data_IF_324777595229
#
_entry.id   IF_324777595229
#
_cell.length_a   1.000
_cell.length_b   1.000
_cell.length_c   1.000
_cell.angle_alpha   90.00
_cell.angle_beta   90.00
_cell.angle_gamma   90.00
#
_symmetry.space_group_name_H-M   'P 1'
#
loop_
_entity.id
_entity.type
_entity.pdbx_description
1 polymer ?
#
# COMPACT_ATOMS: atom_id res chain seq x y z
N UNK A 1 7.24 -10.90 -66.99
CA UNK A 1 8.76 -10.70 -66.08
C UNK A 1 8.74 -9.94 -65.24
N UNK A 2 8.50 -8.87 -65.91
CA UNK A 2 8.82 -7.85 -64.44
C UNK A 2 7.49 -8.04 -63.48
N UNK A 3 6.30 -8.41 -63.79
CA UNK A 3 5.28 -8.80 -63.25
C UNK A 3 5.75 -9.38 -61.68
N UNK A 4 6.78 -10.14 -61.85
CA UNK A 4 7.23 -10.95 -60.64
C UNK A 4 7.84 -9.95 -60.05
N UNK A 5 8.22 -9.12 -60.39
CA UNK A 5 9.31 -8.56 -59.84
C UNK A 5 8.51 -7.41 -58.80
N UNK A 6 7.22 -7.01 -59.15
CA UNK A 6 6.47 -6.28 -58.43
C UNK A 6 5.40 -6.75 -57.09
N UNK A 7 5.42 -8.33 -57.81
CA UNK A 7 4.71 -8.84 -56.78
C UNK A 7 6.17 -9.53 -54.69
N UNK A 8 7.71 -9.24 -55.69
CA UNK A 8 8.10 -9.34 -54.76
C UNK A 8 8.18 -8.20 -54.16
N UNK A 9 8.04 -6.85 -54.62
CA UNK A 9 7.83 -6.01 -53.30
C UNK A 9 6.74 -5.91 -53.17
N UNK A 10 5.83 -6.08 -53.28
CA UNK A 10 4.86 -6.49 -52.69
C UNK A 10 4.81 -6.88 -51.75
N UNK A 11 5.44 -8.32 -51.35
CA UNK A 11 5.58 -8.94 -50.01
C UNK A 11 6.34 -8.21 -49.20
N UNK A 12 7.35 -7.73 -49.78
CA UNK A 12 8.53 -6.88 -48.82
C UNK A 12 7.47 -5.65 -48.45
N UNK A 13 6.65 -4.99 -48.65
CA UNK A 13 6.48 -3.80 -48.14
C UNK A 13 5.14 -4.28 -47.72
N UNK A 14 4.89 -5.46 -47.61
CA UNK A 14 4.09 -5.95 -46.89
C UNK A 14 4.63 -6.51 -45.59
N UNK A 15 6.03 -7.58 -45.58
CA UNK A 15 6.45 -7.46 -44.61
C UNK A 15 7.09 -6.56 -44.01
N UNK A 16 7.22 -6.03 -44.00
CA UNK A 16 7.72 -4.20 -43.45
C UNK A 16 7.01 -3.50 -42.66
N UNK A 17 5.24 -3.76 -43.15
CA UNK A 17 4.87 -3.21 -42.54
C UNK A 17 4.35 -3.46 -41.58
N UNK A 18 4.17 -5.00 -41.77
CA UNK A 18 4.12 -5.90 -40.15
C UNK A 18 5.00 -5.69 -39.13
N UNK A 19 5.93 -5.45 -39.73
CA UNK A 19 6.62 -4.72 -38.42
C UNK A 19 6.00 -4.11 -37.63
N UNK A 20 5.66 -3.85 -37.51
CA UNK A 20 4.91 -2.69 -37.39
C UNK A 20 4.45 -3.09 -36.40
N UNK A 21 4.00 -3.15 -36.14
CA UNK A 21 3.49 -3.52 -35.42
C UNK A 21 3.54 -3.92 -34.49
N UNK A 22 3.81 -3.82 -34.14
CA UNK A 22 3.19 -3.79 -32.98
C UNK A 22 3.23 -4.03 -32.12
N UNK A 23 3.63 -3.65 -32.20
CA UNK A 23 3.66 -4.39 -31.49
C UNK A 23 3.75 -3.85 -30.59
N UNK A 24 4.19 -3.22 -30.53
CA UNK A 24 4.88 -2.66 -29.78
C UNK A 24 3.74 -2.35 -28.83
N UNK A 25 2.91 -2.43 -29.34
CA UNK A 25 2.17 -1.86 -28.51
C UNK A 25 1.66 -2.46 -27.20
N UNK A 26 1.79 -2.57 -26.95
CA UNK A 26 0.50 -3.07 -25.81
C UNK A 26 0.91 -4.10 -25.18
N UNK A 27 1.41 -4.37 -24.71
CA UNK A 27 1.59 -5.10 -23.36
C UNK A 27 0.20 -4.08 -22.43
N UNK A 28 -0.62 -4.62 -22.31
CA UNK A 28 -1.29 -3.87 -21.19
C UNK A 28 -0.23 -4.19 -19.86
N UNK A 29 0.23 -3.07 -19.50
CA UNK A 29 0.91 -2.87 -18.18
C UNK A 29 0.27 -3.78 -17.10
N UNK A 30 1.17 -4.49 -16.70
CA UNK A 30 0.58 -5.30 -15.14
C UNK A 30 -1.07 -4.77 -14.23
N UNK A 31 -1.61 -5.02 -14.43
CA UNK A 31 -2.79 -4.79 -13.74
C UNK A 31 -2.45 -5.05 -12.26
N UNK A 32 -2.05 -3.93 -11.88
CA UNK A 32 -1.53 -4.08 -10.45
C UNK A 32 -2.64 -4.11 -9.38
N UNK A 33 -3.41 -4.80 -8.79
CA UNK A 33 -4.44 -4.74 -8.21
C UNK A 33 -4.25 -3.53 -7.31
N UNK A 34 -5.27 -2.69 -7.39
CA UNK A 34 -5.37 -1.50 -6.03
C UNK A 34 -4.67 -1.93 -4.84
N UNK A 35 -3.37 -0.93 -4.48
CA UNK A 35 -3.03 -1.10 -3.42
C UNK A 35 -4.13 -1.23 -2.23
N UNK A 36 -4.05 -2.41 -1.24
CA UNK A 36 -4.79 -1.95 -0.16
C UNK A 36 -4.38 -1.74 1.07
N UNK A 37 -4.88 -0.54 1.68
CA UNK A 37 -4.49 -0.41 3.59
C UNK A 37 -5.43 -1.00 4.25
N UNK A 38 -5.06 -1.33 5.39
CA UNK A 38 -5.84 -1.41 6.70
C UNK A 38 -5.22 0.06 7.60
N UNK A 39 -6.63 0.93 8.07
CA UNK A 39 -6.49 1.56 8.79
C UNK A 39 -7.09 1.18 10.30
N UNK A 40 -6.40 1.47 11.72
CA UNK A 40 -6.09 0.98 12.39
C UNK A 40 -6.67 2.24 13.72
N UNK A 41 -7.59 2.72 13.99
CA UNK A 41 -7.57 3.41 15.01
C UNK A 41 -9.06 3.69 15.93
N UNK A 42 -8.98 3.78 16.98
CA UNK A 42 -10.37 3.57 17.64
C UNK A 42 -10.81 5.26 17.98
N UNK A 43 -10.30 5.96 17.33
CA UNK A 43 -10.89 7.36 17.05
C UNK A 43 -11.27 7.50 15.45
N UNK A 44 -12.31 7.37 15.26
CA UNK A 44 -12.97 7.41 14.35
C UNK A 44 -12.70 9.04 13.42
N UNK A 45 -12.10 9.96 13.77
CA UNK A 45 -11.76 11.05 13.15
C UNK A 45 -10.53 10.96 12.34
N UNK A 46 -9.52 10.09 13.59
CA UNK A 46 -8.23 9.97 12.98
C UNK A 46 -8.15 9.18 11.75
N UNK A 47 -9.41 8.15 12.06
CA UNK A 47 -9.31 6.96 10.49
C UNK A 47 -9.61 7.72 9.41
N UNK A 48 -11.02 8.36 9.55
CA UNK A 48 -11.24 9.36 8.77
C UNK A 48 -10.57 10.01 7.73
N UNK A 49 -9.78 10.34 8.32
CA UNK A 49 -8.62 11.80 8.19
C UNK A 49 -7.78 10.74 7.26
N UNK A 50 -7.00 9.74 7.97
CA UNK A 50 -6.20 8.92 7.17
C UNK A 50 -6.52 8.43 5.59
N UNK A 51 -7.94 7.45 5.97
CA UNK A 51 -8.62 7.16 4.94
C UNK A 51 -8.94 7.80 3.68
N UNK A 52 -9.33 9.07 4.39
CA UNK A 52 -9.99 10.10 2.83
C UNK A 52 -8.02 10.14 2.18
N UNK A 53 -7.32 10.33 3.07
CA UNK A 53 -5.75 10.90 2.44
C UNK A 53 -5.43 9.50 1.14
N UNK A 54 -5.26 8.37 1.88
CA UNK A 54 -5.08 7.65 1.09
C UNK A 54 -5.98 6.88 -0.09
N UNK A 55 -7.15 7.27 -0.10
CA UNK A 55 -7.86 6.96 -0.87
C UNK A 55 -8.35 7.78 -2.03
N UNK A 56 -7.49 9.17 -1.75
CA UNK A 56 -7.38 10.27 -2.50
C UNK A 56 -5.87 9.65 -3.60
N UNK A 57 -5.17 9.10 -2.79
CA UNK A 57 -3.88 8.87 -3.74
C UNK A 57 -3.99 7.13 -4.65
N UNK A 58 -5.47 6.67 -4.83
CA UNK A 58 -5.86 5.42 -5.43
C UNK A 58 -6.34 4.18 -3.98
N UNK A 59 -5.78 4.36 -2.64
CA UNK A 59 -5.80 3.35 -2.10
C UNK A 59 -7.15 2.76 -1.80
N UNK A 60 -7.32 1.43 -1.77
CA UNK A 60 -8.63 1.16 -1.47
C UNK A 60 -8.47 0.74 -0.06
N UNK A 61 -9.42 1.31 1.20
CA UNK A 61 -8.78 1.01 2.15
C UNK A 61 -10.20 0.20 3.12
N UNK A 62 -10.13 -0.18 4.03
CA UNK A 62 -10.73 -0.70 5.20
C UNK A 62 -9.96 -0.09 6.44
N UNK A 63 -11.03 0.01 7.41
CA UNK A 63 -11.29 0.46 8.15
C UNK A 63 -11.13 -0.84 9.30
N UNK A 64 -10.75 -0.52 10.88
CA UNK A 64 -10.74 -1.31 11.66
C UNK A 64 -10.63 -0.29 13.40
N UNK A 65 -11.90 -0.27 14.30
CA UNK A 65 -11.61 0.72 15.11
C UNK A 65 -10.98 -0.11 16.67
N UNK A 66 -10.34 -1.49 16.54
CA UNK A 66 -10.34 -2.23 17.56
C UNK A 66 -8.81 -3.17 17.34
N UNK A 67 -8.65 -3.67 18.00
CA UNK A 67 -7.60 -4.95 17.69
C UNK A 67 -8.17 -5.97 17.14
N UNK A 68 -9.07 -6.28 17.55
CA UNK A 68 -10.07 -7.39 17.47
C UNK A 68 -10.84 -7.45 15.67
N UNK A 69 -10.97 -6.37 15.69
CA UNK A 69 -11.18 -5.75 14.66
C UNK A 69 -10.15 -6.26 12.69
N UNK A 70 -9.13 -5.55 13.33
CA UNK A 70 -8.28 -5.55 12.77
C UNK A 70 -7.46 -6.93 12.26
N UNK A 71 -7.70 -7.84 13.14
CA UNK A 71 -7.31 -9.20 13.48
C UNK A 71 -8.17 -9.80 12.32
N UNK A 72 -8.91 -9.52 12.33
CA UNK A 72 -10.31 -9.98 11.62
C UNK A 72 -10.20 -9.87 10.29
N UNK A 73 -9.53 -8.24 10.23
CA UNK A 73 -9.23 -7.98 8.42
C UNK A 73 -7.86 -8.93 8.00
N UNK A 74 -7.13 -8.87 9.02
CA UNK A 74 -5.57 -9.23 8.16
C UNK A 74 -5.68 -10.64 8.27
N UNK A 75 -6.67 -11.51 8.47
CA UNK A 75 -7.10 -13.02 8.31
C UNK A 75 -8.07 -12.86 7.25
N UNK A 76 -8.41 -12.26 6.62
CA UNK A 76 -9.59 -12.36 5.31
C UNK A 76 -9.05 -11.41 4.38
N UNK A 77 -7.90 -10.65 4.42
CA UNK A 77 -7.53 -9.89 3.63
C UNK A 77 -6.10 -9.44 3.21
N UNK A 78 -5.66 -9.50 2.19
CA UNK A 78 -4.22 -8.96 1.85
C UNK A 78 -4.02 -7.70 1.55
N UNK A 79 -3.17 -7.13 2.69
CA UNK A 79 -2.64 -5.20 2.73
C UNK A 79 -1.19 -5.27 2.53
N UNK A 80 -1.27 -3.99 1.81
CA UNK A 80 0.23 -3.70 1.54
C UNK A 80 0.40 -2.93 2.37
N UNK A 81 -0.30 -2.42 3.08
CA UNK A 81 -0.09 -1.46 4.10
C UNK A 81 -0.57 -1.02 5.10
N UNK A 82 -0.42 -1.03 6.58
CA UNK A 82 -0.92 -0.90 7.85
C UNK A 82 -0.32 0.36 8.32
N UNK A 83 -1.61 1.14 8.28
CA UNK A 83 -1.86 2.08 9.34
C UNK A 83 -2.29 2.15 10.69
N UNK A 84 -1.43 2.36 11.99
CA UNK A 84 -2.08 1.25 13.42
C UNK A 84 -1.48 2.40 14.33
N UNK A 85 -2.81 3.10 15.22
CA UNK A 85 -2.63 3.68 16.27
C UNK A 85 -1.83 2.79 17.26
N UNK A 86 -0.79 2.62 18.16
CA UNK A 86 -0.03 2.82 18.67
C UNK A 86 -0.59 2.16 19.88
N UNK A 87 -1.23 3.48 20.62
CA UNK A 87 -2.14 3.00 21.89
C UNK A 87 -3.54 2.98 21.71
N UNK A 88 -4.44 1.88 22.08
CA UNK A 88 -5.58 1.33 21.48
C UNK A 88 -5.69 0.12 23.19
N UNK A 89 -7.01 -0.08 23.47
CA UNK A 89 -7.21 -1.19 24.22
C UNK A 89 -6.76 -2.46 23.82
N UNK A 90 -6.60 -3.36 24.79
CA UNK A 90 -6.62 -4.56 24.10
C UNK A 90 -5.20 -5.06 23.34
N UNK A 91 -4.16 -4.48 23.90
CA UNK A 91 -2.54 -4.77 23.05
C UNK A 91 -2.08 -3.43 21.95
N UNK A 92 -3.38 -2.98 21.66
CA UNK A 92 -3.22 -1.80 20.40
C UNK A 92 -2.06 -2.41 19.27
N UNK A 93 -1.33 -1.24 18.96
CA UNK A 93 -0.53 -1.47 17.81
C UNK A 93 0.08 -2.11 17.91
N UNK A 94 1.10 -3.16 19.14
CA UNK A 94 2.08 -4.39 19.37
C UNK A 94 1.03 -5.68 19.07
N UNK A 95 -0.43 -5.75 19.54
CA UNK A 95 -1.02 -7.13 18.87
C UNK A 95 -1.40 -6.82 17.58
N UNK A 96 -1.77 -5.88 17.32
CA UNK A 96 -1.78 -5.73 15.38
C UNK A 96 -0.83 -6.14 14.96
N UNK A 97 0.91 -5.68 15.03
CA UNK A 97 1.57 -5.96 14.36
C UNK A 97 1.91 -7.54 14.29
N UNK A 98 2.55 -7.86 15.77
CA UNK A 98 2.85 -9.51 15.65
C UNK A 98 1.88 -10.47 15.18
N UNK A 99 0.66 -10.00 15.13
CA UNK A 99 -0.84 -10.80 14.39
C UNK A 99 -0.18 -10.91 13.03
N UNK A 100 0.18 -9.22 12.24
CA UNK A 100 -0.11 -9.63 11.05
C UNK A 100 1.21 -9.78 10.48
N UNK A 101 2.23 -9.78 11.16
CA UNK A 101 3.47 -10.27 10.48
C UNK A 101 3.37 -11.53 10.60
N UNK A 102 3.39 -12.20 11.72
CA UNK A 102 3.05 -13.92 11.71
C UNK A 102 2.45 -14.35 10.36
N UNK A 103 1.04 -13.43 10.24
CA UNK A 103 0.52 -14.09 8.50
C UNK A 103 1.55 -13.71 7.83
N UNK A 104 1.79 -12.87 7.53
CA UNK A 104 2.11 -12.06 6.40
C UNK A 104 3.15 -11.47 6.83
N UNK A 105 4.62 -11.95 6.71
CA UNK A 105 5.71 -11.77 6.68
C UNK A 105 6.36 -10.11 6.13
N UNK A 106 5.73 -9.95 4.89
CA UNK A 106 5.92 -9.47 4.08
C UNK A 106 5.22 -7.65 4.63
N UNK A 107 4.41 -7.91 5.47
CA UNK A 107 3.89 -6.23 6.75
C UNK A 107 4.98 -5.75 7.21
N UNK A 108 5.94 -6.29 7.92
CA UNK A 108 7.32 -6.12 9.07
C UNK A 108 7.44 -4.56 8.20
N UNK A 109 7.63 -4.20 7.20
CA UNK A 109 8.26 -2.98 7.03
C UNK A 109 7.23 -1.95 6.04
N UNK A 110 5.81 -2.62 6.15
CA UNK A 110 4.60 -1.94 5.72
C UNK A 110 3.48 -1.48 6.97
N UNK A 111 4.23 -0.94 8.16
CA UNK A 111 3.39 -0.38 8.97
C UNK A 111 3.95 0.72 9.07
N UNK A 112 2.85 1.74 9.08
CA UNK A 112 2.92 3.38 9.58
C UNK A 112 2.44 3.61 11.02
N UNK A 113 2.87 3.82 12.29
CA UNK A 113 2.62 3.78 13.57
C UNK A 113 2.05 5.16 13.88
N UNK A 114 1.05 5.13 14.38
CA UNK A 114 0.65 6.62 14.95
C UNK A 114 0.66 6.67 16.11
N UNK A 115 1.46 7.81 17.18
CA UNK A 115 0.94 7.64 18.40
C UNK A 115 0.90 8.75 18.93
N UNK A 116 0.00 9.01 19.78
CA UNK A 116 -0.32 10.38 20.26
C UNK A 116 0.01 10.64 22.10
N UNK A 117 0.97 9.71 22.82
CA UNK A 117 1.00 9.86 23.96
C UNK A 117 2.85 9.67 23.74
N UNK A 118 2.90 11.11 23.96
CA UNK A 118 4.73 10.69 24.38
C UNK A 118 5.20 10.83 25.56
N UNK A 119 4.25 10.77 26.91
CA UNK A 119 4.94 10.78 28.29
C UNK A 119 4.94 9.11 28.85
N UNK A 120 4.02 8.24 27.69
CA UNK A 120 4.54 6.47 28.21
C UNK A 120 5.55 5.97 27.65
N UNK A 121 6.67 5.73 28.20
CA UNK A 121 7.81 4.97 27.57
C UNK A 121 7.79 3.43 26.68
N UNK A 122 5.99 3.01 27.00
CA UNK A 122 6.14 1.57 26.44
C UNK A 122 6.10 1.24 24.97
N UNK A 123 5.14 2.32 24.45
CA UNK A 123 5.30 2.33 23.29
C UNK A 123 6.20 2.57 22.33
N UNK A 124 7.14 3.76 22.97
CA UNK A 124 8.37 3.89 22.11
C UNK A 124 9.28 2.39 22.15
N UNK A 125 9.31 2.05 23.15
CA UNK A 125 10.54 0.74 23.19
C UNK A 125 9.88 0.05 22.19
N UNK A 126 8.50 -0.37 22.15
CA UNK A 126 7.93 -1.40 21.43
C UNK A 126 8.61 -0.56 19.90
N UNK A 127 8.01 0.33 19.43
CA UNK A 127 8.50 1.56 18.01
C UNK A 127 9.82 1.25 18.21
N UNK A 128 11.12 1.36 18.65
CA UNK A 128 12.40 1.60 18.84
C UNK A 128 13.03 0.04 18.22
N UNK A 129 12.05 -0.97 19.00
CA UNK A 129 12.78 -2.49 18.88
C UNK A 129 12.64 -2.92 17.47
N UNK A 130 11.38 -2.71 16.71
CA UNK A 130 11.10 -3.07 15.42
C UNK A 130 11.58 -1.74 14.15
N UNK A 131 12.03 -1.02 14.51
CA UNK A 131 12.36 0.32 13.67
C UNK A 131 11.04 0.84 12.86
N UNK A 132 10.68 1.25 13.93
CA UNK A 132 8.96 1.21 13.12
C UNK A 132 9.08 2.95 12.24
N UNK A 133 8.10 2.80 11.02
CA UNK A 133 8.47 4.15 11.27
C UNK A 133 7.34 4.93 11.98
N UNK A 134 7.18 6.12 12.51
CA UNK A 134 6.13 6.75 13.29
C UNK A 134 5.78 8.09 12.64
N UNK A 135 4.54 8.18 12.95
CA UNK A 135 4.07 9.78 12.86
C UNK A 135 3.19 10.09 14.31
N UNK A 136 3.49 11.20 14.95
CA UNK A 136 3.16 11.42 16.22
C UNK A 136 2.13 12.54 15.67
N UNK A 137 0.99 12.64 16.38
CA UNK A 137 0.08 13.54 16.25
C UNK A 137 0.06 14.66 17.37
N UNK A 138 -0.59 15.44 17.14
CA UNK A 138 -1.04 16.53 16.32
C UNK A 138 -0.68 16.15 14.76
N UNK A 139 -0.66 15.51 13.70
CA UNK A 139 -0.15 15.70 12.64
C UNK A 139 -0.56 16.47 11.26
N UNK A 140 0.23 17.14 10.09
CA UNK A 140 -0.56 17.33 8.98
C UNK A 140 -0.78 16.69 8.23
N UNK A 141 -1.43 16.89 6.81
CA UNK A 141 -1.56 15.73 6.11
C UNK A 141 -0.63 16.03 4.96
N UNK A 142 0.69 16.74 5.40
CA UNK A 142 1.72 16.98 4.75
C UNK A 142 1.81 15.56 5.25
N UNK A 143 2.51 16.22 6.75
CA UNK A 143 3.16 15.24 7.42
C UNK A 143 3.11 13.40 6.95
N UNK A 144 1.78 13.38 7.37
CA UNK A 144 1.26 11.77 6.77
C UNK A 144 1.40 11.72 5.49
N UNK A 145 1.50 12.03 4.65
CA UNK A 145 1.54 11.88 3.24
C UNK A 145 3.47 11.54 2.59
N UNK A 146 4.12 12.22 3.54
CA UNK A 146 5.48 12.07 3.55
C UNK A 146 6.09 10.99 4.33
N UNK A 147 5.35 10.57 5.25
CA UNK A 147 5.36 9.49 6.39
C UNK A 147 4.97 7.98 5.13
N UNK A 148 3.95 7.97 4.86
CA UNK A 148 3.52 7.12 3.84
C UNK A 148 4.54 6.84 2.43
N UNK A 149 5.15 7.80 2.14
CA UNK A 149 6.08 7.43 1.03
C UNK A 149 7.14 6.73 1.45
N UNK A 150 7.88 7.09 2.93
CA UNK A 150 8.66 6.38 3.62
C UNK A 150 8.41 5.46 3.63
N UNK A 151 7.29 4.53 3.91
CA UNK A 151 6.89 3.26 4.15
C UNK A 151 7.01 2.59 2.86
N UNK A 152 6.38 2.90 2.30
CA UNK A 152 5.65 2.42 0.85
C UNK A 152 7.20 2.29 -0.43
N UNK A 153 8.45 3.31 -0.03
CA UNK A 153 9.48 2.88 -1.24
C UNK A 153 10.23 1.87 -1.53
#
# INVERSE_FOLDING_TARGET
MEENDQRGEHVALIGASPAAWPSQATEPAPTRLPSRALVVDDSLVVAEVVTTLLRRTGWTVDVATSVDAALEHVRGMPYDLVVCDVCMPDGGGPAVYYAATMRRPDLTNRFLFITGNVDDPEPWRFLAKIRAHVLEKPFTGRALRHALIKVIA
#
